data_IF_910624132678
#
_entry.id   IF_910624132678
#
_cell.length_a   1.000
_cell.length_b   1.000
_cell.length_c   1.000
_cell.angle_alpha   90.00
_cell.angle_beta   90.00
_cell.angle_gamma   90.00
#
_symmetry.space_group_name_H-M   'P 1'
#
loop_
_entity.id
_entity.type
_entity.pdbx_description
1 polymer ?
#
# COMPACT_ATOMS: atom_id res chain seq x y z
N UNK A 1 7.87 -8.78 11.15
CA UNK A 1 8.35 -7.05 10.66
C UNK A 1 8.21 -6.31 11.80
N UNK A 2 9.24 -5.83 12.41
CA UNK A 2 9.44 -4.47 12.73
C UNK A 2 8.90 -3.71 12.52
N UNK A 3 8.48 -1.78 13.71
CA UNK A 3 8.31 -1.01 12.81
C UNK A 3 9.06 -0.09 11.55
N UNK A 4 10.16 -0.09 11.70
CA UNK A 4 11.65 0.01 11.35
C UNK A 4 11.59 -0.34 9.78
N UNK A 5 11.29 -2.07 9.63
CA UNK A 5 11.56 -2.92 8.87
C UNK A 5 10.39 -2.60 7.79
N UNK A 6 8.99 -2.15 8.36
CA UNK A 6 7.61 -2.04 7.85
C UNK A 6 7.68 -0.36 7.19
N UNK A 7 7.98 0.60 7.93
CA UNK A 7 8.61 1.84 6.99
C UNK A 7 9.33 2.05 6.07
N UNK A 8 10.82 1.01 6.09
CA UNK A 8 11.34 0.88 5.19
C UNK A 8 11.03 0.01 3.99
N UNK A 9 9.90 -0.78 3.89
CA UNK A 9 9.68 -1.56 3.01
C UNK A 9 8.29 -0.62 2.23
N UNK A 10 7.57 -0.14 3.11
CA UNK A 10 6.65 1.17 2.67
C UNK A 10 7.24 2.14 1.67
N UNK A 11 7.96 2.68 1.93
CA UNK A 11 8.87 3.44 1.31
C UNK A 11 9.62 3.08 -0.09
N UNK A 12 10.19 1.99 -0.05
CA UNK A 12 10.29 1.22 -1.21
C UNK A 12 9.10 1.21 -1.90
N UNK A 13 8.34 0.36 -1.57
CA UNK A 13 7.32 0.21 -2.12
C UNK A 13 6.58 1.55 -3.01
N UNK A 14 6.46 2.69 -2.26
CA UNK A 14 5.65 4.51 -2.60
C UNK A 14 6.78 3.99 -3.83
N UNK A 15 8.22 3.86 -3.69
CA UNK A 15 8.98 3.97 -5.02
C UNK A 15 9.06 3.37 -6.21
N UNK A 16 8.69 2.21 -6.22
CA UNK A 16 8.61 1.07 -7.06
C UNK A 16 7.32 0.99 -7.47
N UNK A 17 6.21 1.56 -6.99
CA UNK A 17 4.85 2.33 -8.07
C UNK A 17 5.12 3.14 -9.02
N UNK A 18 6.02 3.88 -8.99
CA UNK A 18 6.21 4.78 -9.97
C UNK A 18 6.49 4.40 -11.45
N UNK A 19 7.38 2.85 -11.15
CA UNK A 19 7.52 2.02 -12.40
C UNK A 19 6.93 0.96 -12.72
N UNK A 20 5.39 0.74 -12.33
CA UNK A 20 4.13 -0.01 -12.77
C UNK A 20 3.75 0.53 -13.86
N UNK A 21 3.45 -1.18 -14.53
CA UNK A 21 2.78 -0.74 -15.64
C UNK A 21 1.43 -1.99 -15.95
N UNK A 22 0.89 -1.95 -16.83
CA UNK A 22 -0.34 -2.85 -16.79
C UNK A 22 0.58 -4.16 -17.03
N UNK A 23 1.75 -4.69 -17.45
CA UNK A 23 1.83 -5.86 -17.54
C UNK A 23 2.59 -6.29 -16.12
N UNK A 24 3.32 -5.62 -14.80
CA UNK A 24 3.44 -5.95 -13.87
C UNK A 24 2.61 -5.49 -12.62
N UNK A 25 2.25 -4.49 -12.90
CA UNK A 25 1.14 -4.06 -11.33
C UNK A 25 0.40 -4.80 -11.16
N UNK A 26 0.15 -6.10 -11.60
CA UNK A 26 -1.15 -7.12 -10.91
C UNK A 26 -0.26 -7.96 -10.09
N UNK A 27 0.90 -8.72 -10.15
CA UNK A 27 1.61 -9.58 -9.48
C UNK A 27 1.94 -9.04 -8.31
N UNK A 28 2.79 -7.16 -8.64
CA UNK A 28 3.20 -6.39 -7.72
C UNK A 28 2.40 -6.13 -6.31
N UNK A 29 1.21 -5.72 -6.65
CA UNK A 29 -0.10 -5.14 -5.85
C UNK A 29 -0.53 -6.25 -5.26
N UNK A 30 -0.66 -7.60 -5.63
CA UNK A 30 -1.31 -8.79 -4.98
C UNK A 30 -0.32 -8.92 -3.90
N UNK A 31 1.07 -9.47 -4.31
CA UNK A 31 2.54 -9.10 -2.48
C UNK A 31 1.98 -8.05 -1.77
N UNK A 32 1.87 -6.82 -2.43
CA UNK A 32 1.52 -5.58 -1.56
C UNK A 32 0.45 -5.36 -0.51
N UNK A 33 -1.07 -6.01 -0.83
CA UNK A 33 -1.98 -6.07 -0.07
C UNK A 33 -1.68 -6.99 0.54
N UNK A 34 -1.00 -8.48 0.68
CA UNK A 34 -0.46 -9.41 1.64
C UNK A 34 0.01 -8.83 2.75
N UNK A 35 0.89 -8.11 2.73
CA UNK A 35 2.12 -7.08 3.30
C UNK A 35 1.23 -6.57 4.27
N UNK A 36 0.42 -5.35 3.37
CA UNK A 36 -0.56 -4.67 4.00
C UNK A 36 -1.00 -5.38 5.55
N UNK A 37 -2.30 -6.17 4.58
CA UNK A 37 -3.11 -7.10 5.37
C UNK A 37 -2.21 -7.57 6.73
N UNK A 38 -1.02 -7.94 6.04
CA UNK A 38 -1.12 -9.05 7.87
C UNK A 38 -0.13 -8.40 8.73
N UNK A 39 0.98 -7.02 8.27
CA UNK A 39 1.73 -6.32 9.08
C UNK A 39 0.92 -5.27 9.63
N UNK A 40 0.54 -4.47 8.57
CA UNK A 40 -0.05 -3.20 8.58
C UNK A 40 -0.92 -3.34 9.83
N UNK A 41 -2.13 -4.46 10.13
CA UNK A 41 -3.23 -4.04 11.17
C UNK A 41 -2.54 -4.43 12.48
N UNK A 42 -1.15 -5.91 12.42
CA UNK A 42 -0.56 -5.97 14.05
C UNK A 42 -0.14 -5.01 14.19
N UNK A 43 1.14 -3.81 13.18
CA UNK A 43 1.51 -2.53 13.64
C UNK A 43 0.96 -1.64 14.09
N UNK A 44 -0.37 -1.31 12.88
CA UNK A 44 -1.40 -0.24 13.38
C UNK A 44 -2.06 -0.14 15.23
N UNK A 45 -2.40 -1.54 15.35
CA UNK A 45 -2.74 -1.79 16.97
C UNK A 45 -1.68 -1.51 18.01
N UNK A 46 -0.39 -2.31 17.69
CA UNK A 46 0.75 -2.28 18.59
C UNK A 46 1.48 -1.07 18.85
N UNK A 47 1.44 0.02 17.96
CA UNK A 47 2.46 1.10 18.19
C UNK A 47 1.04 2.76 17.95
N UNK A 48 0.03 2.14 17.53
CA UNK A 48 -1.11 3.59 17.95
C UNK A 48 -0.62 4.76 16.57
N UNK A 49 -1.10 3.90 15.45
CA UNK A 49 -0.64 4.51 14.44
C UNK A 49 -1.42 5.28 13.40
N UNK A 50 -2.61 5.27 14.04
CA UNK A 50 -3.64 5.60 12.63
C UNK A 50 -3.76 5.63 11.70
N UNK A 51 -3.71 4.30 11.34
CA UNK A 51 -3.31 4.30 9.83
C UNK A 51 -4.48 3.57 9.26
N UNK A 52 -5.14 2.86 10.16
CA UNK A 52 -6.40 2.12 9.74
C UNK A 52 -7.12 2.73 8.33
N UNK A 53 -7.23 3.93 8.57
CA UNK A 53 -8.13 4.39 7.24
C UNK A 53 -7.75 3.88 5.94
N UNK A 54 -6.58 4.21 6.26
CA UNK A 54 -5.61 3.70 4.83
C UNK A 54 -5.53 2.37 4.70
N UNK A 55 -5.19 1.77 6.30
CA UNK A 55 -5.39 0.08 5.78
C UNK A 55 -6.68 -0.55 4.94
N UNK A 56 -7.81 0.13 5.79
CA UNK A 56 -9.19 -0.44 4.82
C UNK A 56 -9.52 -0.01 3.43
N UNK A 57 -8.76 1.27 3.25
CA UNK A 57 -9.02 2.21 1.83
C UNK A 57 -7.87 1.15 0.95
N UNK A 58 -7.16 0.28 1.10
CA UNK A 58 -6.07 -0.68 0.18
C UNK A 58 -6.96 -1.59 0.45
N UNK A 59 -7.43 -2.25 1.23
CA UNK A 59 -8.26 -3.61 1.26
C UNK A 59 -9.60 -3.36 0.42
N UNK A 60 -10.21 -2.52 0.23
CA UNK A 60 -11.54 -2.25 -0.64
C UNK A 60 -11.13 -2.13 -2.16
N UNK A 61 -9.79 -1.40 -2.48
CA UNK A 61 -9.13 -1.69 -3.74
C UNK A 61 -8.66 -2.91 -4.04
N UNK A 62 -8.06 -3.81 -2.90
CA UNK A 62 -7.65 -5.16 -3.45
C UNK A 62 -9.21 -6.38 -3.92
N UNK A 63 -10.39 -5.55 -2.71
CA UNK A 63 -11.57 -6.55 -3.25
C UNK A 63 -12.62 -5.78 -4.50
N UNK A 64 -12.48 -4.65 -4.53
CA UNK A 64 -13.87 -4.62 -5.86
C UNK A 64 -12.81 -3.75 -7.05
N UNK A 65 -12.16 -3.32 -7.39
CA UNK A 65 -11.12 -2.58 -8.01
C UNK A 65 -9.49 -3.29 -8.83
N UNK A 66 -9.28 -4.22 -7.78
CA UNK A 66 -8.40 -5.26 -8.54
C UNK A 66 -8.36 -6.35 -9.52
N UNK A 67 -8.46 -5.89 -10.56
CA UNK A 67 -8.46 -7.11 -11.67
C UNK A 67 -7.51 -7.21 -13.00
N UNK A 68 -7.45 -7.85 -13.26
CA UNK A 68 -6.41 -8.81 -14.45
C UNK A 68 -6.64 -7.69 -15.68
N UNK A 69 -7.71 -7.09 -15.99
CA UNK A 69 -8.18 -6.61 -17.14
C UNK A 69 -8.26 -5.00 -17.18
N UNK A 70 -7.10 -4.40 -16.02
CA UNK A 70 -7.86 -2.65 -16.25
C UNK A 70 -7.26 -2.21 -17.58
N UNK A 71 -7.74 -1.54 -18.67
CA UNK A 71 -7.46 -0.64 -18.72
C UNK A 71 -6.36 0.44 -18.81
N UNK A 72 -5.36 0.86 -19.34
CA UNK A 72 -3.94 1.27 -18.92
C UNK A 72 -4.51 2.82 -17.83
N UNK A 73 -5.55 3.58 -18.28
CA UNK A 73 -5.62 4.90 -17.63
C UNK A 73 -6.05 4.25 -16.18
N UNK A 74 -6.80 2.94 -15.74
CA UNK A 74 -7.29 2.25 -14.90
C UNK A 74 -6.16 1.76 -13.64
N UNK A 75 -5.37 1.29 -14.43
CA UNK A 75 -4.40 0.67 -13.67
C UNK A 75 -3.24 2.33 -12.93
N UNK A 76 -3.35 3.33 -13.65
CA UNK A 76 -2.60 4.71 -13.44
C UNK A 76 -3.43 5.09 -12.55
N UNK A 77 -4.38 5.09 -12.26
CA UNK A 77 -5.61 5.75 -11.49
C UNK A 77 -5.27 5.11 -9.67
N UNK A 78 -5.12 3.56 -9.88
CA UNK A 78 -5.70 2.56 -8.90
C UNK A 78 -4.09 3.01 -8.60
N UNK A 79 -2.95 2.81 -9.20
CA UNK A 79 -1.41 2.81 -8.16
C UNK A 79 -1.08 4.37 -7.97
N UNK A 80 -1.69 5.66 -8.56
CA UNK A 80 -1.77 6.71 -7.93
C UNK A 80 -2.47 6.78 -6.62
N UNK A 81 -3.93 6.81 -6.47
CA UNK A 81 -4.49 6.48 -5.23
C UNK A 81 -3.53 5.89 -4.10
N UNK A 82 -3.31 4.61 -4.70
CA UNK A 82 -2.88 3.98 -3.95
C UNK A 82 -0.89 4.53 -3.19
N UNK A 83 -0.05 4.77 -4.38
CA UNK A 83 0.69 5.62 -3.70
C UNK A 83 0.54 6.03 -2.49
N UNK A 84 -0.63 7.34 -2.98
CA UNK A 84 -1.36 8.38 -1.82
C UNK A 84 -1.37 7.58 -0.41
N UNK A 85 -2.23 6.73 -0.49
CA UNK A 85 -2.15 6.10 0.59
C UNK A 85 -1.08 5.53 1.59
N UNK A 86 -0.16 4.76 0.58
CA UNK A 86 1.00 4.28 1.43
C UNK A 86 1.91 5.73 1.75
N UNK A 87 1.93 6.93 0.90
CA UNK A 87 2.71 8.01 1.39
C UNK A 87 2.12 8.66 2.99
N UNK A 88 0.93 8.79 2.93
CA UNK A 88 0.04 8.84 4.05
C UNK A 88 0.40 8.04 5.05
N UNK A 89 0.78 6.46 4.75
CA UNK A 89 1.27 5.70 6.06
C UNK A 89 2.52 6.32 6.48
N UNK A 90 3.59 6.16 5.46
CA UNK A 90 4.60 6.60 5.63
C UNK A 90 4.91 7.73 6.73
N UNK A 91 4.27 8.67 6.79
CA UNK A 91 4.20 10.01 7.55
C UNK A 91 3.57 9.83 8.47
N UNK A 92 2.36 9.12 8.60
CA UNK A 92 2.05 8.69 9.81
C UNK A 92 3.04 8.17 10.78
N UNK A 93 3.76 7.10 10.32
CA UNK A 93 4.78 6.40 10.94
C UNK A 93 5.72 7.25 11.67
N UNK A 94 6.34 8.08 10.79
CA UNK A 94 7.51 9.17 11.17
C UNK A 94 7.26 10.06 12.17
N UNK A 95 6.10 10.63 11.89
CA UNK A 95 5.56 11.68 13.23
C UNK A 95 6.19 10.42 14.54
N UNK A 96 5.66 8.80 14.55
CA UNK A 96 5.62 8.42 15.86
C UNK A 96 6.72 7.90 16.37
N UNK A 97 8.16 7.94 15.35
CA UNK A 97 9.51 7.10 15.69
C UNK A 97 9.99 8.26 16.46
#
# INVERSE_FOLDING_TARGET
>A
MTLDEFLKRLKKESNDMEGLTRRNYYAYLNSLFKLIAYDGDRLNKKHDLMIMPYLQYINNTQRDDFREDLSKAEVEEILESLKTDIDCMIFRIEQKS
#
